data_IF_138394113056
#
_entry.id   IF_138394113056
#
_cell.length_a   1.000
_cell.length_b   1.000
_cell.length_c   1.000
_cell.angle_alpha   90.00
_cell.angle_beta   90.00
_cell.angle_gamma   90.00
#
_symmetry.space_group_name_H-M   'P 1'
#
loop_
_entity.id
_entity.type
_entity.pdbx_description
1 polymer ?
#
# COMPACT_ATOMS: atom_id res chain seq x y z
N UNK A 1 0.56 3.56 29.62
CA UNK A 1 -0.10 2.91 28.02
C UNK A 1 0.89 1.95 28.03
N UNK A 2 0.90 0.32 28.12
CA UNK A 2 2.11 -0.20 27.39
C UNK A 2 2.86 0.16 26.40
N UNK A 3 3.87 -0.34 25.90
CA UNK A 3 4.91 -0.17 25.00
C UNK A 3 4.41 -0.87 23.82
N UNK A 4 3.71 -0.66 23.07
CA UNK A 4 3.10 -1.21 21.69
C UNK A 4 4.38 -2.04 20.95
N UNK A 5 4.54 -2.85 20.53
CA UNK A 5 5.78 -4.04 20.17
C UNK A 5 5.32 -4.17 18.47
N UNK A 6 5.36 -3.31 17.54
CA UNK A 6 4.87 -3.60 16.09
C UNK A 6 6.37 -4.65 15.38
N UNK A 7 5.78 -6.10 14.26
CA UNK A 7 6.29 -6.24 13.72
C UNK A 7 5.95 -5.91 12.32
N UNK A 8 6.78 -5.63 11.41
CA UNK A 8 6.69 -4.73 10.49
C UNK A 8 6.62 -5.97 9.10
N UNK A 9 6.45 -6.46 8.01
CA UNK A 9 6.85 -7.14 6.99
C UNK A 9 6.29 -6.18 5.80
N UNK A 10 7.51 -6.46 4.37
CA UNK A 10 6.83 -6.01 3.69
C UNK A 10 7.38 -6.52 1.68
N UNK A 11 7.32 -6.60 1.29
CA UNK A 11 7.44 -6.91 -0.06
C UNK A 11 8.54 -6.38 -0.59
N UNK A 12 9.75 -7.03 -1.17
CA UNK A 12 11.01 -6.55 -1.31
C UNK A 12 11.25 -5.57 -2.72
N UNK A 13 10.02 -4.98 -2.81
CA UNK A 13 9.76 -4.00 -3.79
C UNK A 13 10.19 -2.49 -3.08
N UNK A 14 10.82 -1.67 -3.30
CA UNK A 14 11.00 -0.24 -3.34
C UNK A 14 9.46 0.81 -2.88
N UNK A 15 8.66 -0.05 -3.94
CA UNK A 15 7.13 0.70 -3.53
C UNK A 15 6.57 0.43 -2.33
N UNK A 16 6.84 -0.71 -1.81
CA UNK A 16 6.31 -1.34 -0.33
C UNK A 16 7.10 -1.14 0.97
N UNK A 17 8.51 -0.99 0.39
CA UNK A 17 9.49 -0.60 1.40
C UNK A 17 9.35 0.47 2.40
N UNK A 18 9.19 1.80 1.25
CA UNK A 18 9.59 3.22 1.54
C UNK A 18 8.06 3.67 2.20
N UNK A 19 6.93 3.22 1.79
CA UNK A 19 5.91 3.49 2.30
C UNK A 19 5.40 3.12 4.21
N UNK A 20 6.39 1.57 4.00
CA UNK A 20 6.10 0.35 5.43
C UNK A 20 6.87 1.65 6.21
N UNK A 21 8.68 1.57 6.03
CA UNK A 21 9.61 2.60 6.69
C UNK A 21 8.95 3.95 7.24
N UNK A 22 8.26 4.56 6.60
CA UNK A 22 7.36 5.95 6.56
C UNK A 22 6.49 5.52 8.13
N UNK A 23 5.87 4.43 7.59
CA UNK A 23 4.57 4.14 8.57
C UNK A 23 5.48 3.93 9.76
N UNK A 24 6.77 2.89 9.81
CA UNK A 24 7.49 2.59 11.12
C UNK A 24 7.90 4.07 11.71
N UNK A 25 8.49 5.06 11.24
CA UNK A 25 8.76 6.11 11.70
C UNK A 25 7.75 6.97 12.81
N UNK A 26 6.60 6.71 12.07
CA UNK A 26 5.32 7.31 12.70
C UNK A 26 5.17 7.02 14.20
N UNK A 27 5.14 5.28 14.01
CA UNK A 27 4.78 4.89 15.36
C UNK A 27 6.04 5.05 16.33
N UNK A 28 6.73 4.88 15.77
CA UNK A 28 8.08 5.33 17.06
C UNK A 28 8.33 6.61 17.73
N UNK A 29 7.73 7.67 16.92
CA UNK A 29 7.32 8.56 17.52
C UNK A 29 6.29 9.12 18.51
N UNK A 30 5.14 8.47 18.42
CA UNK A 30 3.77 7.95 19.35
C UNK A 30 4.42 7.10 19.78
N UNK A 31 5.90 6.59 20.66
CA UNK A 31 6.43 5.75 21.56
C UNK A 31 6.40 4.50 21.53
N UNK A 32 5.90 4.09 20.39
CA UNK A 32 6.05 2.07 20.03
C UNK A 32 7.54 1.71 19.67
N UNK A 33 7.78 0.14 19.89
CA UNK A 33 8.55 -0.29 19.86
C UNK A 33 8.34 -0.72 17.87
N UNK A 34 9.49 -1.31 17.00
CA UNK A 34 8.78 -1.55 15.72
C UNK A 34 10.41 -2.45 15.15
N UNK A 35 9.82 -3.45 15.22
CA UNK A 35 10.42 -4.62 14.39
C UNK A 35 10.37 -4.85 12.85
N UNK A 36 11.22 -3.86 12.02
CA UNK A 36 11.35 -3.96 10.81
C UNK A 36 11.63 -5.40 9.81
N UNK A 37 11.01 -6.13 9.44
CA UNK A 37 11.47 -7.50 8.38
C UNK A 37 11.19 -7.01 7.31
N UNK A 38 12.38 -7.30 6.82
CA UNK A 38 12.90 -7.01 4.98
C UNK A 38 13.69 -8.33 4.68
N UNK A 39 13.71 -8.10 3.56
CA UNK A 39 14.54 -9.47 2.64
C UNK A 39 15.75 -8.91 2.71
N UNK A 40 16.54 -10.11 2.47
CA UNK A 40 18.40 -10.09 2.36
C UNK A 40 18.18 -9.39 1.25
N UNK A 41 17.72 -10.02 0.04
CA UNK A 41 18.12 -8.86 -1.16
C UNK A 41 17.79 -6.79 -0.83
N UNK A 42 16.26 -6.74 -0.72
CA UNK A 42 16.05 -5.77 -0.06
C UNK A 42 17.31 -5.00 0.61
N UNK A 43 17.01 -5.91 1.97
CA UNK A 43 17.99 -4.85 2.90
C UNK A 43 19.71 -4.77 2.34
N UNK A 44 20.19 -5.33 1.58
CA UNK A 44 21.76 -5.12 0.78
C UNK A 44 21.59 -3.48 -0.19
N UNK A 45 20.53 -3.41 -0.74
CA UNK A 45 20.20 -1.75 -1.15
C UNK A 45 19.65 -0.87 -0.51
N UNK A 46 19.68 -1.11 0.88
CA UNK A 46 18.70 -0.16 1.62
C UNK A 46 19.96 0.35 2.30
N UNK A 47 20.27 1.74 2.40
CA UNK A 47 20.82 3.14 2.76
C UNK A 47 21.49 2.89 3.80
N UNK A 48 22.86 2.78 4.05
CA UNK A 48 22.70 2.29 5.45
C UNK A 48 22.95 4.06 6.51
N UNK A 49 21.99 4.03 6.69
CA UNK A 49 21.30 5.39 7.42
C UNK A 49 21.83 5.14 8.98
N UNK A 50 21.42 6.44 9.96
CA UNK A 50 21.84 6.44 11.19
C UNK A 50 20.55 5.29 11.86
N UNK A 51 21.45 4.88 12.73
CA UNK A 51 20.43 3.79 13.87
C UNK A 51 19.24 4.40 14.22
N UNK A 52 17.97 4.43 14.23
CA UNK A 52 17.03 5.24 14.47
C UNK A 52 16.35 4.11 16.11
N UNK A 53 16.62 4.83 17.07
CA UNK A 53 16.02 4.38 18.40
C UNK A 53 14.84 4.05 18.05
N UNK A 54 14.56 2.76 18.47
CA UNK A 54 13.11 2.37 18.28
C UNK A 54 12.57 1.41 17.36
N UNK A 55 13.56 1.98 16.06
CA UNK A 55 13.64 0.79 15.17
C UNK A 55 14.71 -0.53 15.06
N UNK A 56 14.20 -1.64 15.13
CA UNK A 56 15.19 -2.73 14.37
C UNK A 56 15.04 -3.54 13.45
N UNK A 57 15.65 -3.25 12.89
CA UNK A 57 15.86 -4.27 11.56
C UNK A 57 16.34 -5.29 11.24
N UNK A 58 15.71 -6.00 10.46
CA UNK A 58 15.62 -8.03 10.82
C UNK A 58 15.64 -7.92 9.20
N UNK A 59 17.15 -8.55 8.30
CA UNK A 59 16.56 -9.19 7.68
C UNK A 59 16.26 -10.87 7.77
N UNK A 60 15.83 -11.22 6.41
CA UNK A 60 15.59 -12.71 6.76
C UNK A 60 15.40 -13.32 5.22
N UNK A 61 15.59 -14.46 4.82
CA UNK A 61 15.68 -14.87 3.38
C UNK A 61 14.33 -15.19 2.88
N UNK A 62 13.81 -15.07 1.66
CA UNK A 62 13.05 -14.97 1.36
C UNK A 62 12.80 -16.06 0.38
N UNK A 63 13.98 -17.02 0.22
CA UNK A 63 14.56 -18.35 -1.09
C UNK A 63 15.08 -17.48 -2.17
N UNK A 64 15.04 -16.04 -2.22
CA UNK A 64 15.58 -14.96 -3.03
C UNK A 64 16.41 -13.89 -2.81
N UNK A 65 17.51 -14.15 -1.93
CA UNK A 65 18.18 -14.03 -1.40
C UNK A 65 18.87 -12.48 -2.32
N UNK A 66 19.24 -13.00 -3.67
CA UNK A 66 19.81 -12.31 -4.69
C UNK A 66 19.15 -11.35 -5.36
N UNK A 67 17.65 -11.41 -4.99
CA UNK A 67 16.44 -10.79 -5.99
C UNK A 67 15.51 -11.50 -6.63
N UNK A 68 14.97 -11.41 -6.86
CA UNK A 68 13.55 -11.38 -7.44
C UNK A 68 13.85 -11.34 -9.45
N UNK A 69 13.91 -12.22 -10.08
CA UNK A 69 13.50 -11.98 -11.70
C UNK A 69 12.12 -11.74 -11.83
N UNK A 70 11.76 -11.42 -12.39
CA UNK A 70 10.45 -11.19 -13.18
C UNK A 70 9.94 -12.20 -14.47
N UNK A 71 10.72 -13.14 -14.61
CA UNK A 71 10.58 -14.03 -15.09
C UNK A 71 10.70 -15.59 -14.35
N UNK A 72 10.53 -15.12 -12.82
CA UNK A 72 10.83 -16.51 -11.50
C UNK A 72 8.76 -16.65 -11.60
N UNK A 73 8.70 -17.90 -11.21
CA UNK A 73 7.17 -18.55 -10.94
C UNK A 73 6.56 -18.15 -9.76
N UNK A 74 5.88 -16.65 -10.01
CA UNK A 74 5.25 -15.92 -9.00
C UNK A 74 4.92 -16.88 -7.69
N UNK A 75 4.27 -18.09 -8.03
CA UNK A 75 3.94 -19.21 -7.01
C UNK A 75 4.95 -19.52 -5.97
N UNK A 76 6.20 -19.84 -6.86
CA UNK A 76 6.87 -20.49 -6.29
C UNK A 76 7.59 -19.68 -5.57
N UNK A 77 7.95 -18.24 -5.58
CA UNK A 77 8.12 -17.05 -4.86
C UNK A 77 7.35 -16.74 -3.86
N UNK A 78 6.26 -16.83 -4.20
CA UNK A 78 4.94 -16.58 -2.56
C UNK A 78 5.20 -17.36 -1.97
N UNK A 79 5.22 -18.80 -2.27
CA UNK A 79 5.68 -19.99 -1.42
C UNK A 79 6.80 -19.92 -0.55
N UNK A 80 8.29 -19.65 -1.26
CA UNK A 80 8.94 -19.15 -0.45
C UNK A 80 9.31 -18.37 0.57
N UNK A 81 8.89 -17.06 0.29
CA UNK A 81 8.46 -15.99 0.78
C UNK A 81 7.56 -16.60 1.89
N UNK A 82 6.55 -17.38 1.45
CA UNK A 82 5.65 -17.55 2.71
C UNK A 82 6.40 -18.41 3.84
N UNK A 83 6.96 -19.79 3.73
CA UNK A 83 7.46 -20.52 4.33
C UNK A 83 8.48 -20.08 5.32
N UNK A 84 9.69 -19.09 4.28
CA UNK A 84 10.94 -18.95 5.00
C UNK A 84 10.17 -17.31 6.36
N UNK A 85 9.62 -16.88 5.12
CA UNK A 85 8.70 -15.21 6.43
C UNK A 85 8.06 -15.79 7.32
N UNK A 86 7.44 -17.06 7.83
CA UNK A 86 6.74 -17.76 8.74
C UNK A 86 7.72 -18.24 9.71
N UNK A 87 8.75 -19.30 9.27
CA UNK A 87 9.44 -19.19 10.32
C UNK A 87 10.19 -18.39 10.83
N UNK A 88 10.48 -17.04 10.10
CA UNK A 88 11.23 -15.87 11.12
C UNK A 88 10.43 -15.22 11.75
N UNK A 89 9.10 -14.93 11.46
CA UNK A 89 8.80 -14.26 12.07
C UNK A 89 7.85 -14.93 13.39
N UNK A 90 7.82 -15.92 13.47
CA UNK A 90 7.70 -17.14 14.69
C UNK A 90 9.01 -17.00 15.76
N UNK A 91 10.03 -16.85 15.02
CA UNK A 91 11.15 -16.99 16.11
C UNK A 91 11.23 -15.86 16.25
N UNK A 92 11.06 -14.40 15.63
CA UNK A 92 10.96 -13.73 16.46
C UNK A 92 10.11 -12.45 17.56
N UNK A 93 8.97 -13.42 16.98
CA UNK A 93 8.12 -12.99 17.99
C UNK A 93 8.15 -13.94 19.57
N UNK A 94 8.77 -15.07 19.51
CA UNK A 94 9.14 -15.57 20.64
C UNK A 94 10.35 -15.26 21.25
N UNK A 95 11.02 -14.65 20.70
CA UNK A 95 12.40 -14.42 21.59
C UNK A 95 11.79 -12.74 21.98
N UNK A 96 10.81 -11.86 21.52
CA UNK A 96 10.83 -10.61 21.50
C UNK A 96 9.44 -10.91 23.23
N UNK A 97 8.58 -12.01 23.07
CA UNK A 97 8.09 -12.21 24.54
C UNK A 97 9.20 -12.89 25.74
N UNK A 98 9.91 -13.48 25.10
CA UNK A 98 11.09 -13.90 26.25
C UNK A 98 12.19 -12.71 26.62
N UNK A 99 11.96 -11.49 25.98
CA UNK A 99 12.93 -10.73 26.56
C UNK A 99 11.32 -9.60 26.88
N UNK A 100 10.97 -9.74 27.52
CA UNK A 100 9.85 -8.92 27.98
C UNK A 100 8.97 -7.71 27.70
N UNK A 101 9.45 -8.01 26.07
CA UNK A 101 8.65 -7.29 24.97
C UNK A 101 7.93 -8.03 23.79
N UNK A 102 6.64 -8.57 24.28
CA UNK A 102 6.09 -9.41 23.30
C UNK A 102 5.48 -8.35 22.01
N UNK A 103 5.43 -8.91 20.89
CA UNK A 103 4.77 -8.17 19.69
C UNK A 103 3.40 -8.17 20.00
N UNK A 104 2.58 -6.87 19.95
CA UNK A 104 1.53 -6.37 20.03
C UNK A 104 0.75 -6.74 18.94
N UNK A 105 0.95 -6.17 17.52
CA UNK A 105 0.41 -6.51 15.96
C UNK A 105 1.54 -6.96 14.97
N UNK A 106 1.36 -7.54 14.23
CA UNK A 106 1.82 -7.83 12.94
C UNK A 106 1.25 -6.98 11.91
N UNK A 107 1.94 -6.09 11.07
CA UNK A 107 2.04 -5.65 10.00
C UNK A 107 2.27 -5.47 8.38
N UNK A 108 1.46 -6.09 7.68
CA UNK A 108 1.85 -6.76 6.13
C UNK A 108 1.56 -5.21 5.33
N UNK A 109 2.36 -5.47 4.28
CA UNK A 109 1.89 -4.61 3.04
C UNK A 109 0.96 -5.68 2.35
N UNK A 110 0.48 -5.51 0.80
CA UNK A 110 -0.47 -6.42 -0.22
C UNK A 110 1.01 -7.77 -0.69
N UNK A 111 0.59 -8.11 -0.60
CA UNK A 111 1.30 -9.68 -1.17
C UNK A 111 1.61 -10.58 -0.48
N UNK A 112 1.17 -10.65 1.15
CA UNK A 112 1.48 -10.73 2.05
C UNK A 112 0.63 -11.65 3.10
N UNK A 113 -0.50 -11.70 2.22
CA UNK A 113 -1.73 -12.48 3.29
C UNK A 113 -1.85 -13.64 3.95
N UNK A 114 -0.45 -14.73 4.02
CA UNK A 114 0.03 -15.25 4.64
C UNK A 114 0.01 -14.40 6.11
N UNK A 115 0.63 -13.88 6.21
CA UNK A 115 0.48 -13.11 7.42
C UNK A 115 -0.61 -13.20 8.16
N UNK A 116 -1.60 -12.32 8.10
CA UNK A 116 -2.90 -12.59 8.06
C UNK A 116 -3.20 -14.39 9.09
N UNK A 117 -2.64 -14.73 8.10
CA UNK A 117 -2.95 -16.64 8.62
C UNK A 117 -2.04 -16.69 9.59
N UNK A 118 -0.98 -16.33 9.99
CA UNK A 118 0.03 -16.49 10.73
C UNK A 118 -0.23 -15.75 12.16
N UNK A 119 -0.91 -14.73 12.31
CA UNK A 119 -1.51 -13.95 13.11
C UNK A 119 -2.49 -14.80 13.77
N UNK A 120 -3.60 -15.37 13.14
CA UNK A 120 -4.78 -16.04 13.89
C UNK A 120 -4.06 -17.09 14.48
N UNK A 121 -3.37 -17.96 14.13
CA UNK A 121 -2.57 -19.03 14.31
C UNK A 121 -1.67 -18.51 15.65
N UNK A 122 -1.38 -17.57 15.74
CA UNK A 122 -0.57 -16.88 17.58
C UNK A 122 -1.71 -16.14 17.98
N UNK A 123 -2.74 -15.79 17.89
CA UNK A 123 -3.91 -15.21 18.33
C UNK A 123 -2.93 -13.59 18.41
N UNK A 124 -2.11 -13.42 17.47
CA UNK A 124 -2.29 -11.97 17.43
C UNK A 124 -2.94 -10.85 16.51
N UNK A 125 -2.83 -9.60 17.03
CA UNK A 125 -3.73 -8.58 16.12
C UNK A 125 -2.50 -8.68 14.51
N UNK A 126 -3.57 -8.34 13.70
CA UNK A 126 -2.96 -7.72 12.35
C UNK A 126 -3.80 -6.57 11.90
N UNK A 127 -2.42 -5.68 10.88
CA UNK A 127 -3.04 -5.01 10.01
C UNK A 127 -2.70 -5.23 8.54
N UNK A 128 -3.22 -4.64 7.46
CA UNK A 128 -2.53 -4.54 6.19
C UNK A 128 -2.44 -3.05 5.95
N UNK A 129 -1.51 -2.71 5.70
CA UNK A 129 -0.72 -1.64 5.38
C UNK A 129 -0.81 -1.30 3.94
N UNK A 130 -2.17 -0.60 3.19
CA UNK A 130 -2.64 -0.59 1.86
C UNK A 130 -1.40 0.85 1.61
N UNK A 131 -0.64 0.14 0.64
CA UNK A 131 0.49 1.31 -0.34
C UNK A 131 0.06 1.85 -1.13
N UNK A 132 -1.23 1.31 -1.74
CA UNK A 132 -1.08 1.94 -3.33
C UNK A 132 -2.62 3.28 -2.88
N UNK A 133 -3.95 3.82 -3.79
CA UNK A 133 -4.30 4.63 -3.62
C UNK A 133 -6.10 4.18 -3.25
N UNK A 134 -6.36 4.48 -2.45
CA UNK A 134 -7.92 4.07 -1.69
C UNK A 134 -8.64 3.80 -2.61
N UNK A 135 -9.24 4.45 -3.85
CA UNK A 135 -9.94 4.01 -5.07
C UNK A 135 -9.11 2.49 -5.76
N UNK A 136 -7.82 2.17 -5.52
CA UNK A 136 -7.66 0.92 -6.32
C UNK A 136 -8.13 0.27 -5.41
N UNK A 137 -8.13 -0.10 -3.55
CA UNK A 137 -8.52 -0.65 -3.04
C UNK A 137 -9.97 -1.19 -3.19
N UNK A 138 -10.93 0.07 -3.37
CA UNK A 138 -12.08 -0.02 -3.91
C UNK A 138 -13.06 -0.94 -5.36
N UNK A 139 -11.66 -0.57 -6.00
CA UNK A 139 -11.81 -1.37 -7.38
C UNK A 139 -11.05 -2.68 -7.21
N UNK A 140 -10.47 -3.30 -6.30
CA UNK A 140 -9.86 -4.98 -6.21
C UNK A 140 -11.06 -5.14 -5.11
N UNK A 141 -11.70 -4.86 -4.09
CA UNK A 141 -12.65 -5.34 -3.30
C UNK A 141 -13.71 -5.62 -4.24
N UNK A 142 -14.25 -4.50 -4.97
CA UNK A 142 -15.56 -5.01 -6.90
C UNK A 142 -15.41 -6.22 -7.55
N UNK A 143 -13.89 -5.96 -7.53
CA UNK A 143 -13.39 -7.26 -9.23
C UNK A 143 -13.51 -8.62 -8.25
N UNK A 144 -12.53 -8.74 -6.97
CA UNK A 144 -12.56 -10.21 -6.32
C UNK A 144 -14.36 -10.05 -5.78
N UNK A 145 -15.15 -9.55 -5.84
CA UNK A 145 -16.33 -9.66 -5.61
C UNK A 145 -17.75 -8.87 -6.06
N UNK A 146 -17.74 -10.04 -7.32
CA UNK A 146 -18.27 -10.23 -8.05
C UNK A 146 -18.68 -9.31 -9.55
N UNK A 147 -17.63 -8.07 -10.01
CA UNK A 147 -17.56 -7.08 -10.48
C UNK A 147 -16.07 -7.91 -11.51
N UNK A 148 -15.78 -9.25 -11.38
CA UNK A 148 -14.22 -9.42 -12.11
C UNK A 148 -15.02 -9.18 -13.55
N UNK A 149 -15.54 -9.85 -14.10
CA UNK A 149 -16.22 -10.01 -15.54
C UNK A 149 -16.29 -9.07 -16.04
N UNK A 150 -17.16 -8.08 -15.54
CA UNK A 150 -17.23 -6.69 -15.75
C UNK A 150 -15.94 -5.90 -15.87
N UNK A 151 -15.27 -5.90 -15.07
CA UNK A 151 -13.80 -5.05 -15.42
C UNK A 151 -13.31 -6.10 -16.53
N UNK A 152 -13.50 -7.17 -16.58
CA UNK A 152 -12.22 -7.74 -17.44
C UNK A 152 -12.69 -7.45 -18.86
N UNK A 153 -14.12 -6.95 -19.45
CA UNK A 153 -14.46 -7.35 -20.34
C UNK A 153 -14.58 -5.74 -20.74
N UNK A 154 -14.27 -5.10 -20.22
CA UNK A 154 -14.04 -3.90 -19.70
C UNK A 154 -12.94 -2.95 -21.12
N UNK A 155 -12.71 -3.97 -21.51
CA UNK A 155 -10.55 -3.33 -22.60
C UNK A 155 -10.95 -2.98 -23.77
N UNK A 156 -12.92 -2.81 -24.21
CA UNK A 156 -12.91 -2.21 -26.00
C UNK A 156 -13.05 -0.54 -25.21
N UNK A 157 -12.64 -0.16 -26.63
CA UNK A 157 -12.65 1.16 -26.95
C UNK A 157 -14.31 1.37 -27.40
N UNK A 158 -15.04 2.52 -26.53
CA UNK A 158 -16.49 2.92 -26.39
C UNK A 158 -17.12 2.10 -25.44
N UNK A 159 -16.41 1.34 -24.56
CA UNK A 159 -17.58 0.32 -23.68
C UNK A 159 -18.19 2.16 -22.47
N UNK A 160 -19.15 1.80 -22.48
CA UNK A 160 -19.75 3.06 -21.25
C UNK A 160 -18.97 2.65 -19.70
N UNK A 161 -18.69 3.85 -19.39
CA UNK A 161 -18.02 4.19 -17.87
C UNK A 161 -18.56 3.20 -16.93
N UNK A 162 -17.71 2.39 -15.77
CA UNK A 162 -17.83 1.77 -15.24
C UNK A 162 -18.31 2.12 -14.06
N UNK A 163 -19.82 2.19 -13.43
CA UNK A 163 -20.12 2.36 -12.19
C UNK A 163 -20.06 1.51 -10.91
N UNK A 164 -18.66 1.72 -10.21
CA UNK A 164 -18.47 1.20 -8.40
C UNK A 164 -19.32 1.79 -7.49
N UNK A 165 -20.05 0.51 -6.62
CA UNK A 165 -20.51 1.30 -5.53
C UNK A 165 -19.29 1.93 -4.72
N UNK A 166 -19.40 2.80 -4.16
CA UNK A 166 -19.04 3.77 -2.97
C UNK A 166 -17.52 4.33 -3.70
N UNK A 167 -17.67 4.55 -4.97
CA UNK A 167 -17.35 5.96 -5.74
C UNK A 167 -18.12 6.61 -6.44
N UNK A 168 -17.45 8.27 -5.63
CA UNK A 168 -18.40 9.04 -6.51
C UNK A 168 -18.14 9.88 -8.01
N UNK A 169 -17.36 8.58 -8.79
CA UNK A 169 -17.00 8.92 -10.30
C UNK A 169 -17.38 7.47 -10.84
N UNK A 170 -17.34 7.92 -12.10
CA UNK A 170 -17.69 6.66 -13.41
C UNK A 170 -15.79 6.52 -14.18
N UNK A 171 -15.70 5.40 -13.87
CA UNK A 171 -14.52 5.14 -14.31
C UNK A 171 -14.47 4.58 -15.89
N UNK A 172 -13.71 5.26 -16.57
CA UNK A 172 -13.12 4.60 -17.90
C UNK A 172 -12.15 3.58 -17.90
N UNK A 173 -11.84 2.96 -19.01
CA UNK A 173 -10.71 1.86 -19.48
C UNK A 173 -9.45 1.67 -19.03
N UNK A 174 -9.25 3.31 -18.69
CA UNK A 174 -8.27 4.08 -18.75
C UNK A 174 -8.01 4.05 -17.12
N UNK A 175 -9.28 4.08 -16.47
CA UNK A 175 -8.57 4.42 -14.87
C UNK A 175 -8.90 3.10 -14.17
N UNK A 176 -9.06 1.92 -14.98
CA UNK A 176 -9.18 0.52 -14.55
C UNK A 176 -7.32 -0.13 -14.35
N UNK A 177 -6.37 -0.28 -13.35
CA UNK A 177 -5.07 -0.98 -13.54
C UNK A 177 -4.78 -2.30 -14.15
N UNK A 178 -4.37 -1.79 -15.32
CA UNK A 178 -4.27 -2.13 -16.60
C UNK A 178 -3.77 -4.09 -15.99
N UNK A 179 -3.24 -4.22 -14.65
CA UNK A 179 -3.04 -5.78 -14.28
C UNK A 179 -4.47 -6.32 -14.11
N UNK A 180 -5.36 -5.93 -14.03
CA UNK A 180 -6.58 -6.45 -13.73
C UNK A 180 -7.34 -6.91 -15.26
N UNK A 181 -6.79 -6.05 -16.41
CA UNK A 181 -7.01 -6.60 -17.98
C UNK A 181 -6.54 -7.91 -18.27
N UNK A 182 -7.77 -8.60 -18.77
CA UNK A 182 -7.21 -9.48 -19.68
C UNK A 182 -5.97 -9.50 -20.02
N UNK A 183 -4.99 -8.32 -21.20
CA UNK A 183 -3.87 -8.83 -21.55
C UNK A 183 -2.55 -8.37 -20.81
N UNK A 184 -2.63 -8.80 -19.65
CA UNK A 184 -1.57 -8.05 -18.61
C UNK A 184 -0.34 -9.16 -18.53
N UNK A 185 0.90 -8.82 -18.47
CA UNK A 185 1.61 -9.68 -18.04
C UNK A 185 2.32 -9.93 -16.43
N UNK A 186 1.40 -9.55 -15.57
CA UNK A 186 0.86 -9.92 -13.75
C UNK A 186 -0.09 -11.21 -13.65
N UNK A 187 -0.73 -11.89 -14.22
CA UNK A 187 -1.75 -12.78 -14.32
C UNK A 187 -1.27 -13.68 -13.10
N UNK A 188 -0.02 -14.07 -13.13
CA UNK A 188 0.44 -14.96 -12.34
C UNK A 188 0.61 -14.47 -10.64
N UNK A 189 0.31 -13.04 -10.87
CA UNK A 189 -0.19 -12.25 -9.17
C UNK A 189 -1.34 -12.13 -8.79
N UNK A 190 -2.07 -12.10 -9.82
CA UNK A 190 -3.76 -11.83 -9.56
C UNK A 190 -4.23 -12.56 -8.37
N UNK A 191 -3.80 -14.28 -8.13
CA UNK A 191 -4.59 -14.84 -7.35
C UNK A 191 -3.73 -14.10 -5.58
N UNK A 192 -2.69 -13.70 -5.56
CA UNK A 192 -2.13 -13.15 -4.43
C UNK A 192 -2.86 -11.98 -3.85
N UNK A 193 -3.13 -11.06 -4.82
CA UNK A 193 -3.94 -9.62 -4.36
C UNK A 193 -5.38 -10.36 -3.95
N UNK A 194 -5.85 -11.52 -4.30
CA UNK A 194 -7.28 -11.83 -4.11
C UNK A 194 -7.19 -12.52 -3.16
N UNK A 195 -6.01 -12.72 -2.23
CA UNK A 195 -5.80 -13.58 -0.97
C UNK A 195 -5.47 -12.19 -0.14
N UNK A 196 -4.97 -11.30 -0.30
CA UNK A 196 -5.33 -10.12 0.62
C UNK A 196 -6.78 -9.51 0.82
N UNK A 197 -7.41 -9.52 -0.22
CA UNK A 197 -9.06 -9.34 0.21
C UNK A 197 -9.56 -10.55 1.03
N UNK A 198 -9.15 -11.57 0.28
CA UNK A 198 -10.20 -12.90 1.31
C UNK A 198 -9.73 -12.92 2.95
N UNK A 199 -8.33 -12.59 3.10
CA UNK A 199 -7.77 -12.25 4.13
C UNK A 199 -8.20 -11.49 5.48
N UNK A 200 -8.75 -10.32 4.59
CA UNK A 200 -9.71 -9.09 4.99
C UNK A 200 -11.18 -9.61 5.77
N UNK A 201 -11.41 -10.46 4.64
CA UNK A 201 -13.43 -11.14 4.81
C UNK A 201 -13.56 -11.87 5.80
N UNK A 202 -12.28 -12.68 5.93
CA UNK A 202 -12.60 -13.74 7.22
C UNK A 202 -11.81 -12.68 8.57
N UNK A 203 -12.16 -11.39 9.02
CA UNK A 203 -12.23 -10.65 10.30
C UNK A 203 -13.34 -10.07 10.15
N UNK A 204 -13.93 -10.16 11.58
CA UNK A 204 -14.93 -9.56 11.84
C UNK A 204 -14.58 -7.86 12.06
N UNK A 205 -13.38 -7.37 12.06
CA UNK A 205 -12.79 -6.26 12.54
C UNK A 205 -11.98 -5.89 12.00
N UNK A 206 -11.86 -5.91 10.49
CA UNK A 206 -10.24 -6.04 9.46
C UNK A 206 -9.56 -4.51 9.87
N UNK A 207 -8.94 -4.55 9.52
CA UNK A 207 -7.66 -3.37 10.28
C UNK A 207 -7.10 -3.31 8.84
N UNK A 208 -6.69 -1.81 8.37
CA UNK A 208 -6.76 -1.37 6.83
C UNK A 208 -6.06 -0.18 6.77
N UNK A 209 -4.73 -0.11 6.94
CA UNK A 209 -4.25 1.37 7.01
C UNK A 209 -3.56 1.95 6.09
N UNK A 210 -4.67 2.50 5.29
CA UNK A 210 -4.60 3.30 4.06
C UNK A 210 -3.45 4.50 4.42
N UNK A 211 -2.31 4.36 2.89
CA UNK A 211 -1.30 5.59 3.07
C UNK A 211 -1.87 6.51 2.05
N UNK A 212 -3.05 7.45 2.67
CA UNK A 212 -3.89 8.42 2.22
C UNK A 212 -3.99 9.47 3.18
N UNK A 213 -5.10 10.28 3.09
CA UNK A 213 -5.11 11.58 3.72
C UNK A 213 -6.65 11.84 3.31
N UNK A 214 -7.82 12.45 4.19
CA UNK A 214 -8.98 12.28 4.31
C UNK A 214 -9.32 13.48 3.03
N UNK A 215 -8.35 14.58 2.97
CA UNK A 215 -9.04 15.50 1.91
C UNK A 215 -8.54 14.46 0.57
N UNK A 216 -8.02 13.53 0.27
CA UNK A 216 -7.91 12.94 -0.97
C UNK A 216 -9.17 12.03 -1.05
N UNK A 217 -10.59 12.08 -0.68
CA UNK A 217 -11.64 11.43 -0.27
C UNK A 217 -11.99 11.90 -1.59
N UNK A 218 -12.66 11.00 -2.17
CA UNK A 218 -13.56 10.35 -3.15
C UNK A 218 -14.33 12.17 -3.65
N UNK A 219 -14.96 12.89 -2.88
CA UNK A 219 -15.50 14.07 -3.17
C UNK A 219 -14.81 15.01 -3.78
N UNK A 220 -13.24 15.15 -3.48
CA UNK A 220 -12.52 15.70 -3.41
C UNK A 220 -11.59 15.68 -4.78
N UNK A 221 -11.36 14.47 -4.92
CA UNK A 221 -10.82 13.68 -6.18
C UNK A 221 -11.72 14.63 -7.88
N UNK A 222 -12.70 14.94 -7.61
CA UNK A 222 -12.79 15.82 -8.73
C UNK A 222 -12.13 16.64 -9.26
N UNK A 223 -11.48 17.39 -8.16
CA UNK A 223 -10.77 18.68 -8.46
C UNK A 223 -9.27 18.11 -8.85
N UNK A 224 -9.02 17.08 -9.10
CA UNK A 224 -7.60 16.19 -9.74
C UNK A 224 -7.62 16.88 -10.64
N UNK A 225 -8.57 16.54 -11.85
CA UNK A 225 -8.38 17.25 -13.00
C UNK A 225 -7.89 18.67 -13.34
N UNK A 226 -7.98 19.28 -12.40
CA UNK A 226 -7.22 20.93 -12.32
C UNK A 226 -5.87 21.20 -11.50
N UNK A 227 -5.32 19.68 -11.57
CA UNK A 227 -3.96 19.30 -11.00
C UNK A 227 -2.56 19.18 -11.89
N UNK A 228 -2.65 18.58 -13.45
CA UNK A 228 -2.16 18.07 -13.55
C UNK A 228 -2.52 18.54 -15.50
N UNK A 229 -1.87 18.14 -16.63
CA UNK A 229 -2.03 17.79 -18.15
C UNK A 229 -2.65 16.50 -18.28
N UNK A 230 -3.52 16.25 -19.41
CA UNK A 230 -3.95 14.88 -20.20
C UNK A 230 -3.43 15.04 -21.47
N UNK A 231 -2.64 14.18 -21.30
CA UNK A 231 -1.84 13.80 -22.42
C UNK A 231 -2.74 12.93 -23.25
N UNK A 232 -2.52 13.03 -24.78
CA UNK A 232 -3.15 12.65 -25.72
C UNK A 232 -2.57 11.78 -26.46
N UNK A 233 -2.79 10.55 -26.84
CA UNK A 233 -2.50 9.32 -28.07
C UNK A 233 -2.96 9.60 -28.94
N UNK A 234 -2.21 9.38 -29.98
CA UNK A 234 -2.67 9.43 -31.52
C UNK A 234 -3.50 8.28 -31.46
N UNK A 235 -3.56 7.73 -33.13
CA UNK A 235 -4.78 7.00 -33.64
C UNK A 235 -4.83 5.78 -33.09
N UNK A 236 -2.99 5.26 -32.91
CA UNK A 236 -2.81 4.11 -32.80
C UNK A 236 -2.18 3.84 -31.33
N UNK A 237 -2.74 4.66 -30.38
CA UNK A 237 -2.91 4.61 -29.10
C UNK A 237 -1.78 4.72 -28.49
N UNK A 238 -0.36 5.57 -29.43
CA UNK A 238 0.91 5.78 -28.81
C UNK A 238 0.78 7.28 -28.56
N UNK A 239 1.73 7.54 -26.82
CA UNK A 239 2.38 9.24 -27.37
C UNK A 239 3.57 9.14 -27.43
N UNK A 240 3.47 10.23 -28.43
CA UNK A 240 4.70 10.76 -29.15
C UNK A 240 5.40 11.97 -28.29
N UNK A 241 6.61 11.52 -28.54
CA UNK A 241 7.59 12.84 -27.75
C UNK A 241 7.29 13.96 -27.69
N UNK A 242 6.54 14.82 -28.69
CA UNK A 242 6.24 16.27 -28.76
C UNK A 242 5.04 16.35 -27.98
N UNK A 243 4.03 15.12 -27.73
CA UNK A 243 3.23 15.49 -26.79
C UNK A 243 3.52 15.69 -25.59
N UNK A 244 4.28 14.57 -25.21
CA UNK A 244 5.54 14.78 -23.96
C UNK A 244 5.72 15.84 -22.91
N UNK A 245 6.84 16.57 -24.21
CA UNK A 245 7.17 18.04 -24.41
C UNK A 245 5.97 19.25 -24.24
N UNK A 246 5.28 19.27 -24.75
CA UNK A 246 3.82 19.80 -24.34
C UNK A 246 3.32 19.69 -23.33
N UNK A 247 2.94 19.25 -22.93
CA UNK A 247 2.74 18.82 -21.68
C UNK A 247 3.68 19.16 -20.40
N UNK A 248 4.93 18.77 -20.57
CA UNK A 248 6.14 19.15 -19.93
C UNK A 248 5.78 20.84 -19.66
N UNK A 249 5.60 21.48 -20.96
CA UNK A 249 6.02 23.34 -21.42
C UNK A 249 4.49 23.62 -20.31
N UNK A 250 3.16 22.84 -20.66
CA UNK A 250 2.71 23.61 -19.61
C UNK A 250 2.91 23.49 -17.91
N UNK A 251 3.28 22.49 -17.58
CA UNK A 251 3.16 22.53 -16.47
C UNK A 251 4.22 22.90 -16.16
N UNK A 252 5.59 23.20 -16.52
CA UNK A 252 6.74 23.59 -16.09
C UNK A 252 6.96 25.24 -16.39
N UNK A 253 6.38 25.49 -17.86
CA UNK A 253 6.13 27.14 -17.93
C UNK A 253 5.45 28.19 -17.13
N UNK A 254 5.87 29.28 -17.14
CA UNK A 254 5.11 30.51 -16.44
C UNK A 254 3.73 30.89 -16.92
N UNK A 255 2.76 30.41 -17.94
CA UNK A 255 1.81 30.48 -18.77
C UNK A 255 0.69 30.65 -17.47
N UNK A 256 -0.20 31.08 -17.48
CA UNK A 256 -1.33 31.23 -16.87
C UNK A 256 -2.05 29.80 -16.36
N UNK A 257 -2.15 28.81 -17.39
CA UNK A 257 -2.45 27.08 -17.16
C UNK A 257 -1.13 26.86 -16.06
N UNK A 258 -0.07 26.64 -16.31
CA UNK A 258 1.09 26.36 -15.39
C UNK A 258 1.17 26.95 -13.73
N UNK A 259 1.18 27.81 -13.83
CA UNK A 259 0.49 28.97 -12.61
C UNK A 259 -0.89 28.30 -12.00
N UNK A 260 -1.95 28.51 -12.68
CA UNK A 260 -2.80 27.71 -12.24
C UNK A 260 -2.85 26.29 -11.23
N UNK A 261 -2.13 25.63 -12.58
CA UNK A 261 -1.65 23.98 -11.35
C UNK A 261 -0.75 23.92 -10.35
N UNK A 262 -0.01 24.88 -10.56
CA UNK A 262 0.83 24.90 -9.31
C UNK A 262 0.05 25.50 -8.17
N UNK A 263 -0.73 26.40 -8.10
CA UNK A 263 -1.86 27.11 -7.29
C UNK A 263 -2.76 25.56 -6.39
N UNK A 264 -3.31 25.25 -7.54
CA UNK A 264 -4.07 23.70 -7.37
C UNK A 264 -3.12 22.80 -6.79
N UNK A 265 -1.82 22.46 -7.40
CA UNK A 265 -0.93 21.26 -6.52
C UNK A 265 -0.73 21.95 -5.07
N UNK A 266 -0.21 23.20 -4.92
CA UNK A 266 -0.26 23.84 -3.48
C UNK A 266 -1.30 24.08 -2.52
N UNK A 267 -2.63 23.83 -3.18
CA UNK A 267 -3.43 23.80 -2.21
C UNK A 267 -3.15 22.03 -1.95
N UNK A 268 -3.42 21.31 -2.57
CA UNK A 268 -3.47 20.13 -2.13
C UNK A 268 -2.04 19.40 -1.28
N UNK A 269 -0.95 19.75 -1.22
CA UNK A 269 0.36 19.83 -0.36
C UNK A 269 -0.18 20.55 0.71
N UNK A 270 -0.84 21.66 0.96
CA UNK A 270 -1.14 22.76 2.25
C UNK A 270 -1.96 21.23 2.81
N UNK A 271 -3.38 21.00 2.19
CA UNK A 271 -4.03 20.25 2.68
C UNK A 271 -3.33 18.83 2.96
N UNK A 272 -2.73 18.18 2.74
CA UNK A 272 -1.79 16.87 3.02
C UNK A 272 -0.72 17.27 4.58
N UNK A 273 -0.56 19.08 4.45
CA UNK A 273 -0.05 18.92 5.26
C UNK A 273 -0.32 19.17 6.36
N UNK A 274 -1.42 19.29 6.91
CA UNK A 274 -2.33 19.65 7.18
C UNK A 274 -3.33 18.82 8.09
N UNK A 275 -3.17 17.46 7.59
CA UNK A 275 -3.44 16.41 7.85
C UNK A 275 -2.61 15.74 8.92
N UNK A 276 -1.16 15.76 8.33
CA UNK A 276 -0.28 14.80 8.71
C UNK A 276 0.60 15.57 9.70
N UNK A 277 0.45 17.03 10.13
CA UNK A 277 1.12 17.60 11.36
C UNK A 277 0.69 16.61 12.41
N UNK A 278 1.51 17.05 14.09
CA UNK A 278 0.97 16.58 15.13
C UNK A 278 -0.14 17.48 15.29
N UNK A 279 -1.41 16.73 15.72
CA UNK A 279 -2.69 16.72 15.88
C UNK A 279 -3.47 16.28 15.06
N UNK A 280 -3.04 16.61 13.83
CA UNK A 280 -3.20 16.32 12.61
C UNK A 280 -4.74 15.13 12.38
N UNK A 281 -5.27 14.89 11.51
CA UNK A 281 -6.28 13.99 11.12
C UNK A 281 -5.25 12.25 11.09
N UNK A 282 -4.50 12.29 10.43
CA UNK A 282 -3.69 11.38 10.23
C UNK A 282 -2.95 10.78 11.70
N UNK A 283 -2.82 11.11 12.75
CA UNK A 283 -1.41 11.37 13.72
C UNK A 283 -3.07 11.18 14.88
N UNK A 284 -4.04 11.66 14.72
CA UNK A 284 -5.09 11.21 15.50
C UNK A 284 -5.77 9.57 15.48
N UNK A 285 -6.13 9.12 14.10
CA UNK A 285 -6.17 8.00 13.27
C UNK A 285 -5.15 7.13 13.48
N UNK A 286 -3.66 7.11 13.98
CA UNK A 286 -3.03 6.58 14.71
C UNK A 286 -2.99 6.27 15.92
N UNK A 287 -3.54 7.39 16.42
CA UNK A 287 -3.61 6.96 17.99
C UNK A 287 -4.53 6.40 18.53
N UNK A 288 -5.77 6.30 17.60
CA UNK A 288 -7.20 5.65 17.80
C UNK A 288 -7.18 3.91 17.69
N UNK A 289 -6.14 4.15 16.42
CA UNK A 289 -5.49 2.64 15.96
C UNK A 289 -4.77 1.67 17.11
N UNK A 290 -4.05 2.82 17.89
CA UNK A 290 -3.20 2.09 19.19
C UNK A 290 -4.00 1.75 20.17
N UNK A 291 -4.95 2.28 20.62
CA UNK A 291 -5.91 2.66 21.80
C UNK A 291 -6.98 1.64 21.50
N UNK A 292 -7.02 0.85 20.00
CA UNK A 292 -7.61 0.07 20.04
C UNK A 292 -7.06 -1.47 20.07
N UNK A 293 -5.99 -1.46 19.73
CA UNK A 293 -4.82 -2.30 19.97
C UNK A 293 -4.64 -2.58 21.35
N UNK A 294 -4.94 -1.87 22.24
CA UNK A 294 -5.11 -1.83 23.82
C UNK A 294 -5.75 -2.20 24.84
N UNK A 295 -7.25 -2.50 23.76
CA UNK A 295 -8.39 -2.50 24.57
C UNK A 295 -8.76 -4.29 23.93
N UNK A 296 -8.31 -4.57 22.93
CA UNK A 296 -8.21 -6.12 22.84
C UNK A 296 -7.59 -6.67 23.35
N UNK A 297 -6.54 -6.22 24.81
CA UNK A 297 -5.79 -7.50 25.64
C UNK A 297 -6.79 -7.77 27.14
N UNK A 298 -8.16 -6.80 27.10
CA UNK A 298 -8.80 -6.96 28.06
C UNK A 298 -9.65 -8.37 28.46
N UNK A 299 -9.47 -9.13 27.70
CA UNK A 299 -10.35 -10.69 27.53
C UNK A 299 -9.77 -11.63 27.34
#
# INVERSE_FOLDING_TARGET
>A
MGQHHFLIISHPLQGHINPALQFAKRLIRIGAHVTFVVSVSAHRHMPKGPILPGLTLVPFSDGYDDGINLEDHAQHYLSEIKRCGSETLRRIIAISADQGRPVTCLVHTILLAWVAELARSLQLSFALLWIQSATVFIIYHHYFDGYGDVVENYSNEGSNPIELPGLPMLLSSHDIPSFLLSSNIYDSWIPAFQEDMEALRQETNPKVLANTFNALDAETLRAVDKTGVRVTANEEGIVEGEEIKRCLEVVMGGGERGEELKRNVGKWKDLAREDVKDGGSSNCNLKAFLDELGQGSMI
#
